data_IF_510743747445
#
_entry.id   IF_510743747445
#
_cell.length_a   1.000
_cell.length_b   1.000
_cell.length_c   1.000
_cell.angle_alpha   90.00
_cell.angle_beta   90.00
_cell.angle_gamma   90.00
#
_symmetry.space_group_name_H-M   'P 1'
#
loop_
_entity.id
_entity.type
_entity.pdbx_description
1 polymer ?
#
# COMPACT_ATOMS: atom_id res chain seq x y z
N UNK A 1 10.28 -3.94 -17.35
CA UNK A 1 11.09 -5.60 -17.02
C UNK A 1 12.14 -4.87 -16.00
N UNK A 2 12.16 -5.82 -15.14
CA UNK A 2 13.16 -5.76 -13.97
C UNK A 2 13.67 -7.16 -13.67
N UNK A 3 14.72 -7.17 -13.12
CA UNK A 3 15.25 -8.41 -12.72
C UNK A 3 14.66 -8.49 -11.09
N UNK A 4 14.71 -10.26 -10.36
CA UNK A 4 14.49 -9.92 -9.08
C UNK A 4 15.59 -8.96 -8.01
N UNK A 5 16.58 -8.96 -8.39
CA UNK A 5 17.40 -7.96 -7.72
C UNK A 5 17.14 -6.88 -7.68
N UNK A 6 16.73 -6.10 -8.72
CA UNK A 6 16.19 -4.99 -9.02
C UNK A 6 15.28 -4.15 -8.24
N UNK A 7 14.04 -5.59 -8.22
CA UNK A 7 12.47 -5.53 -7.46
C UNK A 7 13.28 -5.74 -5.94
N UNK A 8 13.84 -6.65 -5.53
CA UNK A 8 14.17 -6.50 -3.86
C UNK A 8 14.81 -5.03 -3.47
N UNK A 9 15.43 -4.45 -4.58
CA UNK A 9 16.15 -3.14 -3.89
C UNK A 9 14.71 -2.32 -3.62
N UNK A 10 14.14 -2.19 -4.39
CA UNK A 10 12.60 -1.31 -4.50
C UNK A 10 12.05 -1.76 -3.04
N UNK A 11 11.83 -2.87 -2.67
CA UNK A 11 11.02 -4.02 -1.54
C UNK A 11 11.94 -3.64 -0.34
N UNK A 12 12.77 -3.30 -0.47
CA UNK A 12 14.12 -3.05 0.95
C UNK A 12 13.57 -1.37 1.11
N UNK A 13 13.37 -0.58 0.08
CA UNK A 13 13.28 0.71 0.36
C UNK A 13 12.17 0.72 0.88
N UNK A 14 11.11 0.91 0.28
CA UNK A 14 9.39 0.87 0.85
C UNK A 14 9.24 0.58 1.96
N UNK A 15 10.02 -1.14 2.38
CA UNK A 15 9.56 -1.47 3.33
C UNK A 15 10.37 -0.94 4.99
N UNK A 16 11.59 -0.55 4.32
CA UNK A 16 12.55 0.79 5.67
C UNK A 16 11.49 2.21 5.26
N UNK A 17 10.99 2.70 4.51
CA UNK A 17 10.54 3.62 4.75
C UNK A 17 8.99 3.79 5.36
N UNK A 18 8.42 2.92 5.25
CA UNK A 18 7.41 2.35 6.02
C UNK A 18 7.31 2.48 7.52
N UNK A 19 8.95 1.24 7.86
CA UNK A 19 8.98 1.44 9.42
C UNK A 19 9.61 2.32 10.18
N UNK A 20 10.53 3.26 8.85
CA UNK A 20 11.62 4.36 9.69
C UNK A 20 11.07 5.66 9.53
N UNK A 21 10.55 5.66 8.55
CA UNK A 21 9.68 7.35 8.47
C UNK A 21 8.55 7.12 8.65
N UNK A 22 7.62 6.40 8.63
CA UNK A 22 6.17 6.59 8.89
C UNK A 22 5.84 5.49 10.38
N UNK A 23 6.65 5.30 11.01
CA UNK A 23 6.72 4.39 12.09
C UNK A 23 5.94 3.30 12.14
N UNK A 24 5.40 2.98 11.40
CA UNK A 24 4.58 1.49 10.96
C UNK A 24 4.92 0.14 11.97
N UNK A 25 4.68 -0.49 12.89
CA UNK A 25 4.92 -1.47 13.33
C UNK A 25 3.85 -2.90 12.92
N UNK A 26 4.55 -4.35 13.35
CA UNK A 26 4.22 -4.87 13.02
C UNK A 26 2.41 -4.95 12.91
N UNK A 27 1.83 -5.66 12.12
CA UNK A 27 0.45 -6.12 11.58
C UNK A 27 -0.40 -4.81 11.70
N UNK A 28 0.49 -3.51 11.34
CA UNK A 28 -0.27 -1.93 10.88
C UNK A 28 -0.81 -2.44 9.49
N UNK A 29 -2.05 -1.48 9.07
CA UNK A 29 -2.73 -2.28 7.97
C UNK A 29 -2.10 -0.70 6.74
N UNK A 30 -1.67 -1.59 5.70
CA UNK A 30 -1.49 -0.71 4.90
C UNK A 30 -2.30 -0.73 3.61
N UNK A 31 -2.95 0.65 3.19
CA UNK A 31 -3.68 0.85 2.44
C UNK A 31 -2.91 0.15 0.39
N UNK A 32 -3.46 0.27 -0.37
CA UNK A 32 -3.23 0.03 -2.23
C UNK A 32 -4.48 0.96 -2.83
N UNK A 33 -4.09 1.85 -3.24
CA UNK A 33 -5.23 2.13 -4.58
C UNK A 33 -4.59 2.60 -5.67
N UNK A 34 -4.52 1.34 -6.20
CA UNK A 34 -4.28 1.39 -7.80
C UNK A 34 -4.77 0.10 -8.53
N UNK A 35 -4.92 0.36 -9.50
CA UNK A 35 -5.04 -0.78 -10.46
C UNK A 35 -3.65 -1.40 -10.70
N UNK A 36 -3.70 -2.72 -11.38
CA UNK A 36 -2.60 -3.57 -11.78
C UNK A 36 -1.50 -2.74 -12.21
N UNK A 37 -0.04 -2.69 -11.09
CA UNK A 37 0.90 -1.99 -11.96
C UNK A 37 2.29 -2.53 -10.88
N UNK A 38 3.47 -2.32 -11.38
CA UNK A 38 4.34 -2.64 -10.46
C UNK A 38 4.58 -2.16 -9.23
N UNK A 39 4.44 -0.80 -8.79
CA UNK A 39 4.66 -0.13 -7.68
C UNK A 39 3.65 -1.07 -6.78
N UNK A 40 2.34 -1.81 -6.87
CA UNK A 40 1.92 -2.64 -6.22
C UNK A 40 2.10 -3.97 -5.53
N UNK A 41 2.86 -4.48 -6.82
CA UNK A 41 3.48 -5.87 -6.02
C UNK A 41 5.03 -4.93 -5.03
N UNK A 42 5.82 -4.18 -5.64
CA UNK A 42 6.45 -4.04 -4.57
C UNK A 42 6.11 -3.75 -3.43
N UNK A 43 4.70 -2.90 -3.09
CA UNK A 43 4.45 -2.67 -1.94
C UNK A 43 3.56 -3.89 -0.71
N UNK A 44 3.02 -4.58 -1.87
CA UNK A 44 2.87 -5.82 -1.10
C UNK A 44 4.29 -6.65 -0.50
N UNK A 45 5.04 -7.01 -1.62
CA UNK A 45 6.37 -7.70 -0.94
C UNK A 45 6.73 -7.21 0.28
N UNK A 46 6.66 -5.52 0.44
CA UNK A 46 7.44 -4.65 1.38
C UNK A 46 6.17 -4.92 2.71
N UNK A 47 5.36 -5.11 2.62
CA UNK A 47 4.08 -5.58 3.52
C UNK A 47 4.50 -6.69 4.45
N UNK A 48 4.83 -7.72 3.05
CA UNK A 48 5.04 -9.27 3.28
C UNK A 48 6.37 -9.39 4.55
N UNK A 49 7.66 -8.37 3.79
CA UNK A 49 9.04 -8.73 4.29
C UNK A 49 8.51 -8.03 6.03
N UNK A 50 7.61 -7.11 6.32
CA UNK A 50 7.51 -6.44 7.62
C UNK A 50 6.52 -7.07 8.59
N UNK A 51 5.69 -7.79 8.38
CA UNK A 51 4.21 -8.60 8.88
C UNK A 51 3.34 -7.77 8.78
N UNK A 52 2.90 -6.54 7.72
CA UNK A 52 2.23 -5.70 7.71
C UNK A 52 0.70 -6.09 6.89
N UNK A 53 -0.12 -5.70 7.31
CA UNK A 53 -1.37 -6.40 6.21
C UNK A 53 -1.73 -5.61 5.42
N UNK A 54 -1.79 -5.96 4.34
CA UNK A 54 -2.24 -5.02 3.23
C UNK A 54 -3.66 -5.66 2.91
N UNK A 55 -4.20 -3.80 2.98
CA UNK A 55 -5.66 -3.72 2.70
C UNK A 55 -6.06 -3.18 0.97
N UNK A 56 -6.32 -4.10 -0.63
CA UNK A 56 -6.55 -3.05 -1.38
C UNK A 56 -7.71 -2.45 -1.67
N UNK A 57 -7.39 -1.36 -1.95
CA UNK A 57 -8.71 -0.47 -2.43
C UNK A 57 -9.22 -0.54 -3.49
N UNK A 58 -10.08 -0.37 -4.71
CA UNK A 58 -10.84 -0.18 -5.49
C UNK A 58 -11.70 0.42 -6.13
N UNK A 59 -11.53 1.33 -7.01
CA UNK A 59 -13.13 2.17 -7.60
C UNK A 59 -14.18 1.35 -7.89
N UNK A 60 -13.99 0.10 -8.40
CA UNK A 60 -15.17 -0.74 -8.35
C UNK A 60 -16.30 -1.37 -7.18
N UNK A 61 -15.64 -1.02 -5.79
CA UNK A 61 -16.71 -1.59 -4.54
C UNK A 61 -17.38 -0.09 -4.24
N UNK A 62 -17.81 0.91 -4.91
CA UNK A 62 -18.41 1.96 -4.57
C UNK A 62 -18.13 3.05 -3.87
N UNK A 63 -18.51 4.09 -4.30
CA UNK A 63 -18.13 5.19 -3.48
C UNK A 63 -17.92 5.40 -2.16
N UNK A 64 -18.96 4.75 -1.27
CA UNK A 64 -18.83 4.73 0.26
C UNK A 64 -17.62 4.00 0.82
N UNK A 65 -17.21 2.24 -0.02
CA UNK A 65 -16.73 1.91 0.39
C UNK A 65 -15.03 1.93 0.74
N UNK A 66 -14.40 2.88 -0.06
CA UNK A 66 -13.26 3.32 0.02
C UNK A 66 -13.07 4.20 1.56
N UNK A 67 -13.75 5.04 2.08
CA UNK A 67 -14.07 5.76 2.79
C UNK A 67 -14.10 4.73 4.24
N UNK A 68 -14.64 4.11 4.37
CA UNK A 68 -15.69 2.79 4.90
C UNK A 68 -14.47 1.94 5.35
N UNK A 69 -13.73 1.44 4.49
CA UNK A 69 -12.02 0.69 5.00
C UNK A 69 -11.27 1.28 5.57
N UNK A 70 -10.77 2.38 5.11
CA UNK A 70 -10.03 3.58 5.63
C UNK A 70 -10.30 3.55 6.64
N UNK A 71 -11.80 4.14 7.19
CA UNK A 71 -11.89 4.50 8.81
C UNK A 71 -11.82 3.44 9.97
N UNK A 72 -12.93 2.12 9.32
CA UNK A 72 -12.60 0.75 9.63
C UNK A 72 -11.47 0.21 10.11
N UNK A 73 -10.57 0.52 9.35
CA UNK A 73 -9.17 -0.03 9.68
C UNK A 73 -8.01 0.48 10.63
N UNK A 74 -8.43 1.93 10.37
CA UNK A 74 -7.62 2.66 11.11
C UNK A 74 -6.24 3.38 10.66
N UNK A 75 -6.16 2.59 9.01
CA UNK A 75 -5.09 2.22 8.14
C UNK A 75 -4.37 3.96 8.26
N UNK A 76 -3.02 4.24 8.62
CA UNK A 76 -2.18 5.43 8.56
C UNK A 76 -1.49 5.94 7.55
N UNK A 77 -1.66 4.68 5.95
CA UNK A 77 -0.54 4.87 5.03
C UNK A 77 -1.56 4.36 3.95
N UNK A 78 -1.51 5.14 2.87
CA UNK A 78 -2.49 4.45 1.80
C UNK A 78 -1.30 4.92 0.33
N UNK A 79 -0.91 3.61 -0.06
CA UNK A 79 0.18 4.13 -1.30
C UNK A 79 -1.64 4.55 -2.18
N UNK A 80 -0.91 5.86 -3.33
CA UNK A 80 -2.07 5.83 -4.20
C UNK A 80 -1.68 6.23 -5.56
N UNK A 81 -2.37 5.12 -6.41
CA UNK A 81 -2.03 6.34 -7.88
C UNK A 81 -2.49 7.51 -8.40
N UNK A 82 -2.05 8.13 -9.08
CA UNK A 82 -2.10 9.41 -9.43
C UNK A 82 -4.50 9.44 -9.82
N UNK A 83 -4.38 8.88 -10.66
CA UNK A 83 -5.79 8.68 -10.59
C UNK A 83 -6.77 8.26 -9.52
N UNK A 84 -6.48 7.74 -8.61
CA UNK A 84 -7.25 7.16 -7.42
C UNK A 84 -7.19 8.54 -6.58
N UNK A 85 -6.46 9.02 -6.91
CA UNK A 85 -6.15 10.61 -5.49
C UNK A 85 -7.53 11.10 -5.22
N UNK A 86 -7.84 11.49 -6.58
CA UNK A 86 -9.60 12.44 -6.22
C UNK A 86 -10.29 11.24 -5.31
N UNK A 87 -10.08 10.34 -5.59
CA UNK A 87 -11.11 9.71 -4.74
C UNK A 87 -10.93 9.65 -3.13
N UNK A 88 -9.62 9.85 -3.24
CA UNK A 88 -9.32 9.88 -1.53
C UNK A 88 -9.78 11.52 -0.89
N UNK A 89 -9.85 12.31 -1.69
CA UNK A 89 -10.01 14.30 -1.28
C UNK A 89 -11.11 14.13 -1.41
#
# INVERSE_FOLDING_TARGET
WVTYGEFLADVEAISSGMKHALGLSRSAVVGVFAKNRYEWCAVEHSCNRMAFTLAPLYDTLGPAAVPFIINHTEMRVVFCAKPQFKTLM
#
